data_IF_106766239131
#
_entry.id   IF_106766239131
#
_cell.length_a   1.000
_cell.length_b   1.000
_cell.length_c   1.000
_cell.angle_alpha   90.00
_cell.angle_beta   90.00
_cell.angle_gamma   90.00
#
_symmetry.space_group_name_H-M   'P 1'
#
loop_
_entity.id
_entity.type
_entity.pdbx_description
1 polymer ?
#
# COMPACT_ATOMS: atom_id res chain seq x y z
N UNK A 1 -15.94 -3.73 2.68
CA UNK A 1 -15.24 -2.86 2.18
C UNK A 1 -15.30 -3.84 0.42
N UNK A 2 -15.37 -2.82 -0.56
CA UNK A 2 -15.43 -3.24 -1.91
C UNK A 2 -14.00 -3.34 -2.23
N UNK A 3 -13.51 -4.65 -3.05
CA UNK A 3 -12.52 -4.99 -3.33
C UNK A 3 -12.19 -4.30 -4.42
N UNK A 4 -11.06 -3.37 -4.29
CA UNK A 4 -10.27 -2.36 -5.23
C UNK A 4 -8.89 -2.63 -4.51
N UNK A 5 -7.94 -1.96 -6.05
CA UNK A 5 -6.91 -2.00 -6.01
C UNK A 5 -6.05 -1.02 -4.84
N UNK A 6 -5.02 -1.16 -4.51
CA UNK A 6 -4.69 -0.16 -3.10
C UNK A 6 -3.46 0.14 -4.35
N UNK A 7 -3.15 1.41 -4.49
CA UNK A 7 -2.00 2.13 -5.03
C UNK A 7 -1.26 2.46 -4.21
N UNK A 8 -0.57 3.44 -4.80
CA UNK A 8 1.37 3.85 -4.63
C UNK A 8 0.20 5.66 -4.04
N UNK A 9 0.77 6.12 -2.89
CA UNK A 9 -0.08 7.39 -2.31
C UNK A 9 -1.14 7.05 -1.43
N UNK A 10 -1.93 5.30 -2.19
CA UNK A 10 -3.49 5.29 -0.69
C UNK A 10 -2.68 5.43 0.70
N UNK A 11 -3.69 5.88 1.51
CA UNK A 11 -3.71 5.90 2.98
C UNK A 11 -4.12 4.77 3.24
N UNK A 12 -3.38 4.73 4.64
CA UNK A 12 -3.63 3.41 6.00
C UNK A 12 -4.68 3.65 6.87
N UNK A 13 -5.33 3.25 7.47
CA UNK A 13 -6.16 3.69 8.71
C UNK A 13 -5.87 4.26 9.63
N UNK A 14 -4.35 4.40 10.12
CA UNK A 14 -3.58 4.82 11.15
C UNK A 14 -2.85 6.31 10.67
N UNK A 15 -3.37 6.66 9.63
CA UNK A 15 -3.33 8.36 9.10
C UNK A 15 -1.70 7.95 8.25
N UNK A 16 -1.66 6.46 7.66
CA UNK A 16 -0.09 6.40 7.01
C UNK A 16 -0.61 6.66 5.50
N UNK A 17 0.25 5.77 4.75
CA UNK A 17 0.58 5.83 3.38
C UNK A 17 0.94 5.10 2.73
N UNK A 18 0.52 4.39 1.44
CA UNK A 18 1.69 2.81 0.77
C UNK A 18 3.13 4.16 0.35
N UNK A 19 3.86 4.10 0.31
CA UNK A 19 5.42 4.30 -0.09
C UNK A 19 6.05 3.78 -1.23
N UNK A 20 5.73 2.53 -1.50
CA UNK A 20 6.01 1.51 -2.54
C UNK A 20 5.03 0.90 -3.55
N UNK A 21 4.86 0.61 -4.59
CA UNK A 21 4.29 -0.21 -5.64
C UNK A 21 5.54 -0.91 -6.97
N UNK A 22 5.07 -2.06 -6.65
CA UNK A 22 6.39 -2.62 -7.73
C UNK A 22 5.93 -3.34 -8.46
N UNK A 23 4.39 -3.05 -8.70
CA UNK A 23 3.86 -3.91 -10.21
C UNK A 23 3.73 -3.10 -10.94
N UNK A 24 3.64 -3.66 -12.59
CA UNK A 24 3.65 -2.84 -13.51
C UNK A 24 1.88 -2.48 -13.84
N UNK A 25 1.16 -2.79 -13.45
CA UNK A 25 -0.02 -2.52 -13.51
C UNK A 25 -0.22 -1.02 -13.09
N UNK A 26 -0.79 -0.19 -13.78
CA UNK A 26 -1.20 1.18 -13.61
C UNK A 26 -2.83 1.35 -13.47
N UNK A 27 -3.28 1.79 -12.89
CA UNK A 27 -4.46 2.93 -12.49
C UNK A 27 -4.94 3.85 -12.69
N UNK A 28 -5.55 4.42 -13.01
CA UNK A 28 -5.98 6.25 -12.67
C UNK A 28 -4.08 7.01 -12.76
N UNK A 29 -3.16 6.63 -13.68
CA UNK A 29 -1.74 7.14 -13.26
C UNK A 29 -0.79 6.62 -12.18
N UNK A 30 -1.28 5.89 -11.61
CA UNK A 30 -0.84 5.44 -9.78
C UNK A 30 -0.43 3.95 -10.14
N UNK A 31 0.32 3.36 -9.85
CA UNK A 31 1.29 1.82 -9.73
C UNK A 31 0.35 1.25 -8.87
N UNK A 32 -0.10 -0.19 -9.05
CA UNK A 32 -0.54 -1.35 -7.85
C UNK A 32 0.06 -1.84 -6.95
N UNK A 33 -0.32 -1.83 -5.71
CA UNK A 33 0.64 -2.20 -4.92
C UNK A 33 0.47 -3.97 -4.47
N UNK A 34 1.09 -4.10 -4.33
CA UNK A 34 1.57 -6.07 -4.07
C UNK A 34 1.83 -6.17 -2.95
N UNK A 35 1.61 -7.44 -2.69
CA UNK A 35 3.00 -8.35 -1.50
C UNK A 35 4.17 -7.93 -1.45
N UNK A 36 4.26 -7.35 -0.30
CA UNK A 36 5.82 -7.20 -0.04
C UNK A 36 6.37 -5.70 -0.68
N UNK A 37 5.70 -4.56 -1.25
CA UNK A 37 5.37 -3.40 -1.64
C UNK A 37 5.47 -2.73 0.39
N UNK A 38 5.80 -1.79 0.68
CA UNK A 38 6.11 -1.08 1.74
C UNK A 38 4.83 0.49 2.22
N UNK A 39 4.66 0.30 3.38
CA UNK A 39 3.63 1.23 4.07
C UNK A 39 4.32 2.01 4.88
N UNK A 40 4.23 3.14 5.34
CA UNK A 40 4.79 4.39 6.15
C UNK A 40 3.66 4.76 6.94
N UNK A 41 4.01 4.25 8.26
CA UNK A 41 2.71 3.99 9.91
C UNK A 41 3.26 5.31 10.87
N UNK A 42 2.35 5.92 10.57
CA UNK A 42 2.85 7.25 11.79
C UNK A 42 3.19 7.07 13.60
N UNK A 43 2.34 5.46 13.78
CA UNK A 43 1.86 5.41 14.99
C UNK A 43 3.75 4.86 15.92
N UNK A 44 3.52 5.45 16.98
CA UNK A 44 4.96 5.30 17.17
C UNK A 44 5.32 3.25 17.33
N UNK A 45 6.33 3.34 16.85
CA UNK A 45 6.94 1.71 17.48
C UNK A 45 6.33 0.70 15.72
N UNK A 46 5.63 1.14 14.92
CA UNK A 46 5.51 0.63 13.59
C UNK A 46 5.98 1.06 12.51
N UNK A 47 6.46 2.15 12.31
CA UNK A 47 7.28 3.15 10.97
C UNK A 47 7.03 2.35 9.79
N UNK A 48 8.10 1.77 9.07
CA UNK A 48 8.20 1.17 7.93
C UNK A 48 7.42 -0.08 7.89
N UNK A 49 6.91 -0.65 6.82
CA UNK A 49 6.50 -2.30 7.12
C UNK A 49 6.19 -2.49 5.63
N UNK A 50 6.44 -4.06 5.75
CA UNK A 50 5.61 -4.64 4.01
C UNK A 50 4.11 -5.47 4.31
N UNK A 51 3.68 -4.60 2.84
CA UNK A 51 2.35 -5.64 2.82
C UNK A 51 2.40 -7.26 2.83
N UNK A 52 1.66 -7.52 4.02
CA UNK A 52 2.19 -9.38 3.95
C UNK A 52 0.65 -10.29 3.52
N UNK A 53 -0.18 -9.73 2.85
CA UNK A 53 -1.47 -10.09 2.48
C UNK A 53 -2.47 -9.09 1.53
N UNK A 54 -2.96 -9.66 0.17
CA UNK A 54 -2.85 -9.47 -0.84
C UNK A 54 -4.65 -10.43 -1.49
N UNK A 55 -5.03 -9.95 -2.24
CA UNK A 55 -5.79 -11.07 -3.44
C UNK A 55 -5.09 -11.91 -3.64
N UNK A 56 -5.94 -13.31 -3.79
CA UNK A 56 -5.36 -14.38 -5.11
C UNK A 56 -4.58 -13.80 -6.35
#
# INVERSE_FOLDING_TARGET
MSKGFVLIGDNTTHGGQVISASSTMVVNGKKVALVGDKVSCPKEGHGINAIIEGSP
#
